data_IF_280243098278
#
_entry.id   IF_280243098278
#
_cell.length_a   1.000
_cell.length_b   1.000
_cell.length_c   1.000
_cell.angle_alpha   90.00
_cell.angle_beta   90.00
_cell.angle_gamma   90.00
#
_symmetry.space_group_name_H-M   'P 1'
#
loop_
_entity.id
_entity.type
_entity.pdbx_description
1 polymer ?
#
# COMPACT_ATOMS: atom_id res chain seq x y z
N UNK A 1 12.66 6.82 3.71
CA UNK A 1 12.30 7.04 5.36
C UNK A 1 12.66 8.22 5.53
N UNK A 2 11.66 9.34 6.03
CA UNK A 2 12.26 10.78 5.60
C UNK A 2 12.21 11.07 7.28
N UNK A 3 13.32 11.33 8.01
CA UNK A 3 12.95 11.51 9.81
C UNK A 3 12.31 12.79 9.49
N UNK A 4 10.71 12.47 10.28
CA UNK A 4 9.85 13.25 10.79
C UNK A 4 10.16 13.96 12.28
N UNK A 5 9.31 15.23 12.38
CA UNK A 5 9.20 14.94 14.38
C UNK A 5 9.18 14.34 15.06
N UNK A 6 9.93 14.13 16.51
CA UNK A 6 9.37 12.59 17.13
C UNK A 6 7.84 13.14 17.61
N UNK A 7 7.24 12.03 17.74
CA UNK A 7 5.84 11.75 18.07
C UNK A 7 4.90 11.74 16.88
N UNK A 8 4.70 12.25 15.66
CA UNK A 8 4.08 12.82 14.69
C UNK A 8 4.15 11.61 13.64
N UNK A 9 2.78 11.32 13.30
CA UNK A 9 3.30 10.18 11.69
C UNK A 9 2.63 11.17 10.78
N UNK A 10 3.56 10.53 9.80
CA UNK A 10 3.34 10.98 8.41
C UNK A 10 2.56 10.32 7.80
N UNK A 11 1.51 11.48 6.93
CA UNK A 11 0.51 11.16 5.56
C UNK A 11 1.03 11.49 4.44
N UNK A 12 0.98 10.64 3.54
CA UNK A 12 1.04 10.42 2.15
C UNK A 12 -0.07 11.14 1.24
N UNK A 13 1.01 12.64 1.02
CA UNK A 13 -0.49 13.77 -0.18
C UNK A 13 0.86 13.77 -1.27
N UNK A 14 0.00 13.94 -2.40
CA UNK A 14 -0.07 14.25 -3.57
C UNK A 14 0.03 15.69 -3.78
N UNK A 15 0.79 16.29 -3.86
CA UNK A 15 1.08 17.53 -3.73
C UNK A 15 1.64 18.36 -5.12
N UNK A 16 0.69 19.57 -5.43
CA UNK A 16 1.10 20.21 -7.21
C UNK A 16 1.42 21.38 -6.94
N UNK A 17 2.90 21.55 -7.11
CA UNK A 17 3.61 22.89 -7.20
C UNK A 17 2.60 23.91 -8.58
N UNK A 18 2.99 25.24 -8.26
CA UNK A 18 2.61 26.08 -8.91
C UNK A 18 3.45 25.83 -10.07
N UNK A 19 4.52 25.39 -10.75
CA UNK A 19 5.21 25.06 -11.73
C UNK A 19 4.20 24.20 -12.67
N UNK A 20 3.08 23.20 -12.12
CA UNK A 20 1.89 22.49 -12.76
C UNK A 20 2.56 20.84 -12.35
N UNK A 21 3.73 20.78 -11.69
CA UNK A 21 4.35 19.83 -11.58
C UNK A 21 3.76 19.21 -10.67
N UNK A 22 3.60 17.61 -10.63
CA UNK A 22 2.97 16.93 -8.52
C UNK A 22 3.97 15.94 -8.85
N UNK A 23 3.97 15.72 -6.88
CA UNK A 23 5.13 15.26 -6.18
C UNK A 23 4.48 14.61 -5.26
N UNK A 24 4.15 13.20 -5.08
CA UNK A 24 4.24 12.79 -3.46
C UNK A 24 4.90 12.79 -2.61
N UNK A 25 4.64 13.17 -1.65
CA UNK A 25 5.52 13.52 -0.27
C UNK A 25 4.85 13.12 0.88
N UNK A 26 5.99 12.41 1.70
CA UNK A 26 5.20 12.55 3.36
C UNK A 26 5.61 13.50 3.99
N UNK A 27 4.09 14.00 4.36
CA UNK A 27 4.00 15.43 5.26
C UNK A 27 3.58 14.93 6.65
N UNK A 28 4.18 16.11 7.20
CA UNK A 28 3.39 16.07 8.73
C UNK A 28 2.71 16.98 9.20
N UNK A 29 1.99 17.01 9.91
CA UNK A 29 0.80 18.35 10.41
C UNK A 29 1.92 19.26 11.53
N UNK A 30 2.10 19.70 10.98
CA UNK A 30 3.16 21.18 11.93
C UNK A 30 2.16 22.12 12.06
N UNK A 31 2.00 22.58 13.73
CA UNK A 31 0.83 23.55 13.90
C UNK A 31 -0.31 24.04 12.63
N UNK A 32 -1.10 22.95 12.35
CA UNK A 32 -2.50 22.83 11.56
C UNK A 32 -2.48 22.83 10.69
N UNK A 33 -0.79 23.12 10.07
CA UNK A 33 -0.08 22.94 8.58
C UNK A 33 0.59 21.57 7.99
N UNK A 34 0.14 21.20 7.03
CA UNK A 34 1.11 20.46 6.52
C UNK A 34 2.44 20.90 6.20
N UNK A 35 3.61 20.01 6.90
CA UNK A 35 4.59 20.40 6.52
C UNK A 35 5.40 19.51 5.47
N UNK A 36 5.59 20.00 4.22
CA UNK A 36 6.19 19.39 3.06
C UNK A 36 7.99 19.58 3.15
N UNK A 37 8.71 18.74 3.07
CA UNK A 37 9.97 18.84 2.66
C UNK A 37 10.39 19.01 1.24
N UNK A 38 10.62 20.27 1.03
CA UNK A 38 10.89 20.87 -0.22
C UNK A 38 12.34 21.29 -0.22
N UNK A 39 13.49 20.93 -1.30
CA UNK A 39 14.82 21.24 -1.29
C UNK A 39 15.16 22.55 -1.39
N UNK A 40 14.19 23.25 -2.39
CA UNK A 40 14.02 24.62 -2.94
C UNK A 40 12.96 25.25 -2.77
N UNK A 41 13.00 25.94 -1.46
CA UNK A 41 11.69 27.06 -0.64
C UNK A 41 13.31 28.54 -1.19
N UNK A 42 13.30 29.20 -2.13
CA UNK A 42 13.60 30.36 -2.21
C UNK A 42 13.88 31.35 -1.21
N UNK A 43 14.76 31.48 -0.43
CA UNK A 43 14.89 32.57 0.59
C UNK A 43 13.81 33.78 0.82
N UNK A 44 13.14 33.49 1.88
CA UNK A 44 11.55 34.31 1.93
C UNK A 44 10.26 34.42 1.56
N UNK A 45 10.34 33.13 1.26
CA UNK A 45 9.18 32.79 0.64
C UNK A 45 8.80 31.62 2.48
N UNK A 46 7.72 32.28 3.11
CA UNK A 46 7.50 31.40 4.23
C UNK A 46 6.09 30.53 4.35
N UNK A 47 5.34 30.75 3.26
CA UNK A 47 4.09 30.16 3.01
C UNK A 47 3.58 29.80 1.43
N UNK A 48 3.71 28.65 1.02
CA UNK A 48 2.96 29.03 -0.57
C UNK A 48 1.92 27.87 0.16
N UNK A 49 0.29 28.57 -0.84
CA UNK A 49 -0.53 27.30 -1.01
C UNK A 49 -0.75 26.80 -1.97
N UNK A 50 -0.22 25.04 -1.49
CA UNK A 50 -0.51 23.90 -2.44
C UNK A 50 -1.47 23.30 -2.30
N UNK A 51 -2.15 23.04 -3.57
CA UNK A 51 -3.59 22.00 -3.80
C UNK A 51 -2.59 20.30 -2.96
N UNK A 52 -3.35 20.04 -2.07
CA UNK A 52 -2.82 18.73 -1.40
C UNK A 52 -4.12 17.93 -1.78
N UNK A 53 -3.86 16.18 -2.03
CA UNK A 53 -4.73 15.37 -2.23
C UNK A 53 -4.15 13.89 -1.34
N UNK A 54 -4.73 14.12 -0.67
CA UNK A 54 -4.61 12.41 -0.08
C UNK A 54 -4.48 11.02 -1.07
N UNK A 55 -2.94 11.13 -0.99
CA UNK A 55 -2.76 10.07 -1.46
C UNK A 55 -3.27 8.14 -0.51
N UNK A 56 -4.70 8.02 -1.10
CA UNK A 56 -4.83 6.51 -0.39
C UNK A 56 -3.62 5.65 -0.50
N UNK A 57 -3.53 5.02 0.64
CA UNK A 57 -2.63 3.92 1.25
C UNK A 57 -3.37 2.96 0.18
N UNK A 58 -2.09 2.24 -0.91
CA UNK A 58 -2.35 1.08 -1.39
C UNK A 58 -2.54 0.04 -0.49
N UNK A 59 -4.10 -0.30 -0.64
CA UNK A 59 -5.04 -1.53 -0.32
C UNK A 59 -3.25 -2.57 -0.51
N UNK A 60 -3.29 -2.55 0.64
CA UNK A 60 -2.20 -4.01 1.11
C UNK A 60 -2.56 -5.14 -0.19
N UNK A 61 -3.52 -5.44 -0.57
CA UNK A 61 -4.25 -7.05 -0.38
C UNK A 61 -5.24 -7.15 -1.58
N UNK A 62 -4.52 -6.06 -2.86
CA UNK A 62 -5.17 -6.51 -4.39
C UNK A 62 -5.07 -8.39 -4.37
N UNK A 63 -5.73 -9.19 -4.17
CA UNK A 63 -5.45 -10.56 -4.57
C UNK A 63 -5.30 -10.53 -6.19
N UNK A 64 -3.76 -11.08 -5.81
CA UNK A 64 -2.84 -11.58 -7.33
C UNK A 64 -3.92 -12.13 -8.78
N UNK A 65 -4.02 -12.01 -9.77
CA UNK A 65 -4.73 -11.91 -10.80
C UNK A 65 -4.77 -13.84 -11.03
N UNK A 66 -3.83 -14.68 -10.53
CA UNK A 66 -3.60 -16.08 -10.96
C UNK A 66 -4.19 -16.60 -9.77
N UNK A 67 -3.86 -15.87 -8.02
CA UNK A 67 -4.42 -16.57 -7.10
C UNK A 67 -6.05 -16.41 -7.40
N UNK A 68 -6.86 -15.30 -7.39
CA UNK A 68 -8.32 -14.58 -7.61
C UNK A 68 -8.96 -15.88 -8.73
N UNK A 69 -7.89 -16.33 -10.28
CA UNK A 69 -8.39 -16.92 -10.85
C UNK A 69 -8.30 -19.02 -10.42
N UNK A 70 -7.73 -18.87 -9.80
CA UNK A 70 -7.39 -20.41 -9.04
C UNK A 70 -8.22 -20.36 -8.04
N UNK A 71 -8.90 -19.42 -7.13
CA UNK A 71 -9.60 -19.51 -6.60
C UNK A 71 -11.25 -19.46 -6.78
N UNK A 72 -11.52 -18.88 -8.48
CA UNK A 72 -12.43 -18.91 -8.64
C UNK A 72 -12.89 -19.81 -9.30
N UNK A 73 -11.88 -20.33 -10.10
CA UNK A 73 -12.04 -22.41 -10.47
C UNK A 73 -12.29 -23.51 -9.12
N UNK A 74 -12.08 -23.09 -7.90
CA UNK A 74 -12.33 -23.71 -6.84
C UNK A 74 -13.74 -23.66 -6.69
N UNK A 75 -14.19 -22.57 -6.76
CA UNK A 75 -15.35 -22.11 -5.91
C UNK A 75 -15.17 -21.80 -4.66
N UNK A 76 -14.16 -20.92 -4.26
CA UNK A 76 -14.06 -20.35 -2.77
C UNK A 76 -13.74 -19.08 -3.04
N UNK A 77 -14.13 -18.89 -1.57
CA UNK A 77 -14.34 -17.37 -1.23
C UNK A 77 -13.11 -16.72 -0.54
N UNK A 78 -12.02 -15.76 -1.04
CA UNK A 78 -11.06 -15.23 -0.73
C UNK A 78 -11.28 -15.00 0.75
N UNK A 79 -12.53 -14.45 1.20
CA UNK A 79 -12.99 -13.47 2.65
C UNK A 79 -12.74 -14.08 3.04
N UNK A 80 -12.97 -15.45 3.14
CA UNK A 80 -13.45 -16.83 4.61
C UNK A 80 -11.92 -16.47 5.21
N UNK A 81 -10.79 -16.57 5.02
CA UNK A 81 -9.39 -16.23 5.45
C UNK A 81 -9.19 -14.85 6.19
N UNK A 82 -8.85 -15.56 7.65
CA UNK A 82 -8.69 -13.92 8.01
C UNK A 82 -7.59 -13.07 7.72
N UNK A 83 -7.89 -11.47 7.79
CA UNK A 83 -6.84 -10.64 7.45
C UNK A 83 -5.29 -10.83 7.13
N UNK A 84 -5.37 -11.37 9.00
CA UNK A 84 -3.51 -11.51 8.88
C UNK A 84 -3.09 -12.70 8.12
N UNK A 85 -3.89 -13.77 7.88
CA UNK A 85 -3.42 -14.45 6.94
C UNK A 85 -3.46 -14.58 5.37
N UNK A 86 -4.37 -13.73 5.11
CA UNK A 86 -4.10 -13.17 3.88
C UNK A 86 -3.77 -12.60 3.30
N UNK A 87 -2.63 -11.59 4.30
CA UNK A 87 -1.56 -10.87 4.48
C UNK A 87 0.07 -11.14 4.15
N UNK A 88 0.23 -12.62 5.22
CA UNK A 88 0.87 -13.59 5.13
C UNK A 88 1.24 -14.37 3.52
N UNK A 89 -0.10 -14.89 3.29
CA UNK A 89 -0.37 -15.45 2.14
C UNK A 89 0.53 -14.73 1.10
N UNK A 90 -0.40 -13.57 0.73
CA UNK A 90 -0.08 -12.53 -0.08
C UNK A 90 1.40 -12.16 -0.17
N UNK A 91 1.92 -12.08 0.98
CA UNK A 91 3.60 -11.83 1.04
C UNK A 91 4.26 -12.92 0.23
N UNK A 92 3.96 -14.42 0.91
CA UNK A 92 4.48 -15.27 0.19
C UNK A 92 4.51 -15.45 -1.10
N UNK A 93 3.69 -15.15 -1.62
CA UNK A 93 3.12 -15.16 -3.29
C UNK A 93 4.15 -13.76 -4.39
N UNK A 94 3.54 -12.84 -2.87
CA UNK A 94 5.19 -11.88 -3.69
C UNK A 94 6.44 -11.99 -3.52
N UNK A 95 6.77 -12.72 -2.91
CA UNK A 95 8.21 -13.35 -2.47
C UNK A 95 8.64 -14.34 -3.26
N UNK A 96 7.83 -14.85 -4.11
CA UNK A 96 8.46 -15.79 -5.01
C UNK A 96 9.35 -15.53 -6.00
N UNK A 97 10.69 -16.21 -6.19
CA UNK A 97 11.51 -15.70 -7.04
C UNK A 97 11.66 -16.22 -8.46
N UNK A 98 10.48 -17.63 -8.18
CA UNK A 98 10.38 -18.14 -9.66
C UNK A 98 9.01 -18.34 -9.73
N UNK A 99 8.61 -18.83 -10.80
CA UNK A 99 6.94 -19.21 -11.45
C UNK A 99 6.49 -20.37 -11.13
N UNK A 100 7.35 -21.14 -10.78
CA UNK A 100 7.16 -22.91 -10.64
C UNK A 100 6.70 -22.52 -8.51
N UNK A 101 7.62 -21.69 -8.10
CA UNK A 101 7.88 -21.38 -6.48
C UNK A 101 6.49 -21.00 -6.50
N UNK A 102 5.97 -19.86 -7.70
CA UNK A 102 4.97 -18.97 -7.44
C UNK A 102 3.43 -19.58 -7.82
N UNK A 103 3.67 -20.67 -8.42
CA UNK A 103 2.29 -22.08 -8.83
C UNK A 103 2.13 -22.39 -7.21
N UNK A 104 3.56 -23.26 -6.72
CA UNK A 104 3.63 -23.99 -5.50
C UNK A 104 2.62 -23.20 -4.87
N UNK A 105 3.27 -21.99 -4.40
CA UNK A 105 2.33 -21.11 -2.92
C UNK A 105 0.96 -20.84 -3.39
N UNK A 106 0.46 -20.75 -4.61
CA UNK A 106 -0.71 -20.53 -4.99
C UNK A 106 -1.50 -21.67 -4.79
N UNK A 107 -1.54 -22.86 -5.19
CA UNK A 107 -1.75 -24.03 -5.20
C UNK A 107 -2.04 -24.23 -3.65
N UNK A 108 -0.77 -24.00 -2.68
CA UNK A 108 -1.23 -24.31 -1.24
C UNK A 108 -2.23 -23.31 -0.80
N UNK A 109 -1.99 -21.83 -0.71
CA UNK A 109 -3.08 -20.69 -0.75
C UNK A 109 -4.79 -21.80 -1.03
N UNK A 110 -4.77 -21.73 -2.25
CA UNK A 110 -6.02 -22.92 -2.44
C UNK A 110 -6.61 -23.70 -1.22
N UNK A 111 -5.40 -24.90 -1.10
CA UNK A 111 -5.77 -26.08 -0.19
C UNK A 111 -5.51 -25.27 0.77
N UNK A 112 -5.16 -24.24 1.62
CA UNK A 112 -5.62 -23.86 2.92
C UNK A 112 -6.84 -23.07 3.25
N UNK A 113 -7.62 -22.37 1.85
CA UNK A 113 -8.96 -22.08 1.90
C UNK A 113 -9.84 -23.11 1.94
N UNK A 114 -9.68 -24.22 0.77
CA UNK A 114 -10.74 -25.27 0.83
C UNK A 114 -10.68 -26.41 2.11
N UNK A 115 -9.63 -26.18 2.63
CA UNK A 115 -9.58 -26.86 4.05
C UNK A 115 -10.42 -26.21 5.47
N UNK A 116 -10.75 -24.77 5.12
CA UNK A 116 -11.35 -24.07 6.00
C UNK A 116 -13.00 -24.60 5.58
N UNK A 117 -13.19 -24.63 4.65
CA UNK A 117 -14.49 -24.38 3.92
C UNK A 117 -15.48 -25.68 4.09
N UNK A 118 -14.44 -26.49 4.26
CA UNK A 118 -14.82 -28.50 5.40
C UNK A 118 -15.33 -28.53 6.53
N UNK A 119 -14.99 -27.00 7.86
CA UNK A 119 -14.97 -26.96 8.92
C UNK A 119 -16.38 -25.99 9.05
#
# INVERSE_FOLDING_TARGET
>A
PCRGPIGQRGTRLRVTFPTGTSKTFVTYALRGQAAVPYTAVATGVTRVPLPVQVVRDRTPHSVPLDLAAALERAGLDWTAVPAHEQAQILQLIKEAGTLETRAGRITAAVDAVAARKGR
#
